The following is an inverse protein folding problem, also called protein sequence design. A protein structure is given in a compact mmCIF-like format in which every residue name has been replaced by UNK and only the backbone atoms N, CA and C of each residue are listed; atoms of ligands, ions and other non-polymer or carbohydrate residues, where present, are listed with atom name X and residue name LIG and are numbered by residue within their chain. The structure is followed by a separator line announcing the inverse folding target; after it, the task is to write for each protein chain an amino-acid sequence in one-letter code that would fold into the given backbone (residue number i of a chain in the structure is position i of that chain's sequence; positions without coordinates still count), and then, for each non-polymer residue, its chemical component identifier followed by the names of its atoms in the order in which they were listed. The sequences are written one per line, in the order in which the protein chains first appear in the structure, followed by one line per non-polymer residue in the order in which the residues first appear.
data_IF_340623739924
#
_entry.id   IF_340623739924
#
_cell.length_a   1.000
_cell.length_b   1.000
_cell.length_c   1.000
_cell.angle_alpha   90.00
_cell.angle_beta   90.00
_cell.angle_gamma   90.00
#
_symmetry.space_group_name_H-M   'P 1'
#
loop_
_entity.id
_entity.type
_entity.pdbx_description
1 polymer ?
#
# COMPACT_ATOMS: atom_id res chain seq x y z
N UNK A 1 22.36 27.33 -14.75
CA UNK A 1 22.66 26.05 -14.70
C UNK A 1 22.22 25.38 -13.35
N UNK A 2 21.58 24.94 -12.87
CA UNK A 2 21.36 24.54 -11.14
C UNK A 2 21.18 23.15 -11.23
N UNK A 3 22.07 22.65 -10.12
CA UNK A 3 21.62 20.93 -10.20
C UNK A 3 20.27 20.81 -9.87
N UNK A 4 19.70 19.96 -10.39
CA UNK A 4 18.33 19.21 -10.25
C UNK A 4 18.97 17.86 -9.20
N UNK A 5 19.15 18.19 -7.72
CA UNK A 5 19.73 17.63 -6.77
C UNK A 5 19.18 16.97 -6.20
N UNK A 6 18.33 15.68 -6.59
CA UNK A 6 17.99 14.73 -5.54
C UNK A 6 16.70 15.00 -4.88
N UNK A 7 15.63 14.20 -4.96
CA UNK A 7 14.22 14.40 -4.29
C UNK A 7 14.73 13.99 -2.71
N UNK A 8 15.39 13.48 -2.32
CA UNK A 8 16.05 13.21 -0.88
C UNK A 8 16.49 14.38 0.14
N UNK A 9 16.73 15.28 -0.83
CA UNK A 9 17.15 16.98 0.27
C UNK A 9 15.90 17.56 0.83
N UNK A 10 14.65 16.93 -0.41
CA UNK A 10 13.71 17.63 0.47
C UNK A 10 13.24 17.13 1.93
N UNK A 11 13.42 15.51 1.34
CA UNK A 11 13.15 14.71 2.73
C UNK A 11 13.85 14.65 3.91
N UNK A 12 15.15 15.17 3.92
CA UNK A 12 16.39 15.77 5.12
C UNK A 12 15.98 16.84 5.38
N UNK A 13 15.52 17.68 4.85
CA UNK A 13 14.85 19.10 5.36
C UNK A 13 13.66 19.28 6.28
N UNK A 14 13.01 17.74 5.86
CA UNK A 14 11.46 17.48 6.98
C UNK A 14 11.84 17.01 7.87
N UNK A 15 12.79 15.97 7.76
CA UNK A 15 13.77 15.34 8.90
C UNK A 15 14.43 16.15 10.06
N UNK A 16 14.75 17.10 9.74
CA UNK A 16 15.16 18.54 10.33
C UNK A 16 14.03 19.14 10.77
N UNK A 17 12.99 18.97 10.85
CA UNK A 17 12.10 19.92 11.10
C UNK A 17 11.57 21.30 10.08
N UNK A 18 11.92 21.22 9.16
CA UNK A 18 11.32 22.42 8.28
C UNK A 18 9.77 22.49 7.51
N UNK A 19 9.40 22.97 7.19
CA UNK A 19 8.03 23.06 6.55
C UNK A 19 8.64 22.42 4.90
N UNK A 20 7.54 22.09 4.43
CA UNK A 20 7.69 21.34 2.52
C UNK A 20 8.08 22.30 1.53
N UNK A 21 7.37 23.83 2.47
CA UNK A 21 7.59 25.30 1.30
C UNK A 21 9.39 25.21 1.68
N UNK A 22 9.99 25.47 2.39
CA UNK A 22 11.27 25.69 2.94
C UNK A 22 12.04 24.57 2.20
N UNK A 23 11.68 23.21 2.45
CA UNK A 23 12.58 22.37 1.70
C UNK A 23 12.95 22.46 0.33
N UNK A 24 11.95 22.88 -0.40
CA UNK A 24 11.61 23.27 -1.96
C UNK A 24 12.33 24.06 -2.36
N UNK A 25 12.01 25.17 -1.37
CA UNK A 25 13.03 26.64 -1.66
C UNK A 25 14.53 26.01 -2.12
N UNK A 26 14.88 25.20 -0.83
CA UNK A 26 16.40 25.42 -0.51
C UNK A 26 16.58 23.98 -1.49
N UNK A 27 16.03 23.10 -2.10
CA UNK A 27 16.32 22.22 -3.03
C UNK A 27 16.09 22.64 -4.24
N UNK A 28 16.00 23.87 -4.70
CA UNK A 28 16.38 24.92 -5.62
C UNK A 28 14.65 24.49 -6.58
N UNK A 29 13.56 23.64 -5.84
CA UNK A 29 12.31 23.61 -7.04
C UNK A 29 10.99 23.83 -6.46
N UNK A 30 10.39 24.36 -7.47
CA UNK A 30 8.77 24.32 -6.93
C UNK A 30 8.07 23.61 -6.25
N UNK A 31 7.17 24.37 -5.37
CA UNK A 31 6.18 23.23 -4.50
C UNK A 31 5.30 22.05 -5.04
N UNK A 32 5.09 22.70 -6.18
CA UNK A 32 4.27 21.56 -7.32
C UNK A 32 5.50 20.32 -7.60
N UNK A 33 6.57 20.61 -7.60
CA UNK A 33 7.48 19.67 -7.84
C UNK A 33 7.61 18.83 -6.91
N UNK A 34 8.02 19.51 -5.96
CA UNK A 34 7.70 18.95 -4.65
C UNK A 34 7.06 17.79 -3.62
N UNK A 35 5.86 18.44 -4.06
CA UNK A 35 4.37 17.63 -3.73
C UNK A 35 4.61 16.79 -4.96
N UNK A 36 5.11 16.79 -6.15
CA UNK A 36 5.14 15.43 -6.79
C UNK A 36 6.15 14.11 -6.45
N UNK A 37 7.11 15.00 -6.27
CA UNK A 37 8.49 13.90 -6.13
C UNK A 37 7.53 12.88 -4.28
N UNK A 38 7.71 13.78 -3.58
CA UNK A 38 6.61 13.58 -1.97
C UNK A 38 5.51 12.04 -2.55
N UNK A 39 4.73 12.35 -3.78
CA UNK A 39 3.99 11.85 -4.13
C UNK A 39 4.42 10.25 -4.75
N UNK A 40 5.67 10.28 -5.37
CA UNK A 40 6.68 9.10 -5.97
C UNK A 40 7.32 8.54 -5.40
N UNK A 41 8.32 9.27 -3.85
CA UNK A 41 9.05 8.30 -3.19
C UNK A 41 8.34 7.95 -2.02
N UNK A 42 8.38 6.57 -2.32
CA UNK A 42 8.39 5.64 -1.05
C UNK A 42 8.30 5.38 0.06
N UNK A 43 9.51 6.49 0.49
CA UNK A 43 9.57 7.17 1.34
C UNK A 43 9.04 7.50 2.48
N UNK A 44 7.96 8.52 1.30
CA UNK A 44 6.88 8.97 2.29
C UNK A 44 5.89 7.78 2.14
N UNK A 45 5.76 7.37 3.52
CA UNK A 45 4.73 6.57 4.18
C UNK A 45 3.37 7.08 3.58
N UNK A 46 2.58 6.35 3.19
CA UNK A 46 1.41 7.02 2.96
C UNK A 46 1.01 7.18 4.04
N UNK A 47 -0.05 8.74 4.31
CA UNK A 47 -0.32 9.10 5.46
C UNK A 47 -1.27 8.32 6.43
N UNK A 48 -1.32 7.38 7.44
CA UNK A 48 -1.18 6.19 8.07
C UNK A 48 -2.76 6.34 7.54
N UNK A 49 -2.90 5.21 6.84
CA UNK A 49 -3.85 3.95 5.92
C UNK A 49 -5.29 4.85 6.53
N UNK A 50 -6.20 5.79 6.31
CA UNK A 50 -7.22 5.94 7.37
C UNK A 50 -7.56 4.91 6.63
N UNK A 51 -8.02 4.08 8.01
CA UNK A 51 -8.53 2.69 8.09
C UNK A 51 -10.08 2.71 8.38
N UNK A 52 -11.15 3.77 8.13
CA UNK A 52 -12.38 4.22 7.97
C UNK A 52 -12.58 3.30 6.77
N UNK A 53 -11.95 3.14 5.56
CA UNK A 53 -12.64 2.17 4.88
C UNK A 53 -13.73 1.05 6.35
N UNK A 54 -15.15 1.33 5.76
CA UNK A 54 -16.48 1.09 7.00
C UNK A 54 -16.22 -0.70 5.65
N UNK A 55 -15.58 -1.33 6.65
CA UNK A 55 -15.49 -2.93 5.47
C UNK A 55 -16.91 -3.31 5.34
N UNK A 56 -17.03 -3.62 4.17
CA UNK A 56 -18.50 -4.03 3.37
C UNK A 56 -19.28 -5.29 4.01
N UNK A 57 -20.28 -5.42 4.48
CA UNK A 57 -21.01 -6.82 5.36
C UNK A 57 -20.86 -7.40 3.98
N UNK A 58 -20.08 -8.73 4.88
CA UNK A 58 -19.47 -10.05 3.44
C UNK A 58 -18.19 -10.11 3.54
N UNK A 59 -17.31 -8.73 3.48
CA UNK A 59 -15.70 -8.77 3.66
C UNK A 59 -15.14 -9.58 4.30
N UNK A 60 -14.16 -10.25 3.36
CA UNK A 60 -13.12 -10.88 4.62
C UNK A 60 -12.40 -10.54 5.58
N UNK A 61 -12.69 -10.85 6.75
CA UNK A 61 -11.63 -10.80 7.81
C UNK A 61 -10.02 -10.90 7.71
N UNK A 62 -8.88 -10.49 8.75
CA UNK A 62 -7.89 -10.48 7.87
C UNK A 62 -7.34 -12.49 8.85
N UNK A 63 -7.69 -12.83 9.44
CA UNK A 63 -8.10 -14.09 9.80
C UNK A 63 -8.49 -15.29 8.81
N UNK A 64 -9.45 -14.60 8.11
CA UNK A 64 -9.94 -15.38 7.07
C UNK A 64 -8.85 -15.35 6.07
N UNK A 65 -8.44 -14.25 5.53
CA UNK A 65 -7.40 -13.87 4.41
C UNK A 65 -6.20 -14.90 4.82
N UNK A 66 -5.47 -15.35 6.27
CA UNK A 66 -4.64 -15.57 6.36
C UNK A 66 -4.99 -17.23 6.55
N UNK A 67 -6.31 -17.61 6.67
CA UNK A 67 -6.79 -19.23 6.60
C UNK A 67 -6.56 -19.36 4.96
N UNK A 68 -7.36 -18.65 4.15
CA UNK A 68 -7.36 -19.24 2.74
C UNK A 68 -6.00 -19.47 2.60
N UNK A 69 -4.79 -18.39 2.53
CA UNK A 69 -3.26 -18.55 2.11
C UNK A 69 -2.67 -19.59 2.79
N UNK A 70 -3.18 -20.27 3.92
CA UNK A 70 -2.91 -21.10 4.50
C UNK A 70 -3.21 -22.51 3.63
N UNK A 71 -4.62 -22.77 3.87
CA UNK A 71 -4.75 -23.79 2.98
C UNK A 71 -4.27 -23.69 1.59
N UNK A 72 -4.38 -22.82 1.16
CA UNK A 72 -3.80 -22.48 -0.73
C UNK A 72 -2.19 -23.29 -0.44
N UNK A 73 -1.37 -22.97 0.53
CA UNK A 73 -0.01 -23.10 0.34
C UNK A 73 -0.04 -25.15 0.72
N UNK A 74 -1.25 -25.09 1.30
CA UNK A 74 -1.30 -26.63 1.30
C UNK A 74 -2.07 -27.39 0.29
N UNK A 75 -1.85 -27.15 -0.66
CA UNK A 75 -2.53 -27.72 -2.19
C UNK A 75 -4.12 -27.47 -2.42
N UNK A 76 -5.11 -27.05 -1.29
CA UNK A 76 -6.38 -27.03 -1.23
C UNK A 76 -7.00 -26.67 -2.12
N UNK A 77 -8.21 -26.68 -2.74
CA UNK A 77 -8.83 -25.66 -3.60
C UNK A 77 -9.42 -24.88 -3.25
N UNK A 78 -10.03 -24.04 -3.96
CA UNK A 78 -11.16 -22.76 -3.45
C UNK A 78 -12.28 -22.96 -3.29
N UNK A 79 -12.99 -24.23 -3.49
CA UNK A 79 -14.75 -24.88 -3.33
C UNK A 79 -13.98 -25.68 -1.84
N UNK A 80 -12.84 -26.00 -1.42
CA UNK A 80 -12.98 -26.64 -0.16
C UNK A 80 -12.64 -25.63 0.85
N UNK A 81 -11.41 -24.79 0.60
CA UNK A 81 -11.20 -23.46 1.55
C UNK A 81 -12.90 -23.20 1.73
N UNK A 82 -13.68 -22.78 0.75
CA UNK A 82 -15.13 -21.74 0.80
C UNK A 82 -15.85 -22.83 1.48
N UNK A 83 -16.09 -24.37 1.81
CA UNK A 83 -16.52 -24.77 2.40
C UNK A 83 -15.97 -25.14 3.58
N UNK A 84 -14.88 -24.74 4.30
CA UNK A 84 -14.41 -24.99 5.84
C UNK A 84 -14.22 -23.33 5.86
N UNK A 85 -14.43 -22.48 5.31
CA UNK A 85 -14.70 -21.11 5.68
C UNK A 85 -16.27 -20.43 5.97
N UNK A 86 -17.17 -21.17 5.40
CA UNK A 86 -18.75 -21.52 4.73
C UNK A 86 -18.63 -19.97 4.25
N UNK A 87 -17.95 -19.58 3.37
CA UNK A 87 -18.30 -18.65 2.31
C UNK A 87 -18.37 -18.96 0.70
N UNK A 88 -18.83 -18.08 -0.11
CA UNK A 88 -19.17 -18.34 -1.15
C UNK A 88 -17.45 -18.59 -1.94
N UNK A 89 -17.78 -19.46 -2.90
CA UNK A 89 -16.57 -20.17 -3.63
C UNK A 89 -15.62 -19.08 -4.81
N UNK A 90 -16.83 -17.94 -4.69
CA UNK A 90 -16.92 -16.91 -5.52
C UNK A 90 -15.84 -15.56 -4.79
N UNK A 91 -16.05 -15.66 -3.38
CA UNK A 91 -15.40 -14.62 -2.26
C UNK A 91 -13.59 -14.96 -2.40
N UNK A 92 -13.91 -16.27 -2.10
CA UNK A 92 -12.45 -16.92 -2.03
C UNK A 92 -12.06 -16.77 -3.26
N UNK A 93 -12.34 -17.14 -4.38
CA UNK A 93 -11.71 -16.67 -5.40
C UNK A 93 -11.08 -15.43 -5.67
N UNK A 94 -12.03 -14.30 -5.72
CA UNK A 94 -11.77 -13.05 -5.40
C UNK A 94 -10.48 -12.65 -5.02
N UNK A 95 -10.35 -13.48 -3.75
CA UNK A 95 -9.35 -13.05 -3.22
C UNK A 95 -8.08 -13.26 -3.45
N UNK A 96 -7.77 -14.82 -3.86
CA UNK A 96 -6.50 -15.70 -4.62
C UNK A 96 -6.49 -14.35 -5.52
N UNK A 97 -7.39 -14.11 -6.66
CA UNK A 97 -7.04 -13.02 -7.61
C UNK A 97 -5.98 -11.92 -7.19
N UNK A 98 -6.70 -11.34 -6.20
CA UNK A 98 -6.40 -10.06 -5.71
C UNK A 98 -4.94 -10.14 -5.04
N UNK A 99 -4.55 -11.39 -4.35
CA UNK A 99 -3.35 -11.70 -3.61
C UNK A 99 -2.52 -12.27 -4.65
N UNK A 100 -2.77 -12.75 -6.07
CA UNK A 100 -1.60 -13.53 -6.66
C UNK A 100 -0.17 -12.67 -7.04
N UNK A 101 0.12 -11.54 -6.62
CA UNK A 101 1.14 -10.73 -6.66
C UNK A 101 2.39 -11.13 -6.29
N UNK A 102 2.49 -12.56 -5.95
CA UNK A 102 4.20 -12.64 -5.88
C UNK A 102 3.96 -14.37 -6.55
N UNK A 103 3.23 -14.48 -7.38
CA UNK A 103 3.55 -15.80 -8.60
C UNK A 103 4.22 -15.54 -9.99
N UNK A 104 5.50 -15.17 -9.91
CA UNK A 104 5.77 -14.49 -11.38
C UNK A 104 7.09 -14.86 -10.45
#
# INVERSE_FOLDING_TARGET
MVAVECPVGILEAMDEGFPTSVAARAAGVSRATAYRWLGEDRRVLPLPFQSFAVMRPGSLSLREREEIGFQLARGQEVRQIAGLLGRAPSTISREVARNRVYDK
#
